data_IF_280756870210
#
_entry.id   IF_280756870210
#
_cell.length_a   1.000
_cell.length_b   1.000
_cell.length_c   1.000
_cell.angle_alpha   90.00
_cell.angle_beta   90.00
_cell.angle_gamma   90.00
#
_symmetry.space_group_name_H-M   'P 1'
#
loop_
_entity.id
_entity.type
_entity.pdbx_description
1 polymer ?
#
# COMPACT_ATOMS: atom_id res chain seq x y z
N UNK A 1 26.40 2.06 0.39
CA UNK A 1 25.45 2.55 -0.83
C UNK A 1 24.07 2.44 -0.41
N UNK A 2 23.35 1.31 0.28
CA UNK A 2 22.00 0.97 0.26
C UNK A 2 22.44 1.63 1.74
N UNK A 3 23.00 1.74 2.74
CA UNK A 3 22.96 2.25 4.13
C UNK A 3 22.18 3.32 4.20
N UNK A 4 22.90 4.36 3.55
CA UNK A 4 22.69 6.37 3.38
C UNK A 4 21.35 5.81 2.67
N UNK A 5 21.64 5.15 1.66
CA UNK A 5 20.12 5.54 1.06
C UNK A 5 18.74 5.49 2.04
N UNK A 6 18.91 4.30 2.63
CA UNK A 6 17.96 3.54 3.37
C UNK A 6 17.56 4.21 4.55
N UNK A 7 18.83 4.95 5.26
CA UNK A 7 18.14 5.97 6.03
C UNK A 7 17.84 7.39 5.74
N UNK A 8 18.57 7.84 4.82
CA UNK A 8 17.71 8.98 4.20
C UNK A 8 15.93 8.62 4.00
N UNK A 9 15.61 7.67 3.36
CA UNK A 9 14.56 7.33 2.99
C UNK A 9 13.33 7.18 3.99
N UNK A 10 14.71 6.61 5.21
CA UNK A 10 13.77 6.41 6.30
C UNK A 10 13.05 7.54 7.29
N UNK A 11 14.21 8.55 7.18
CA UNK A 11 14.34 9.94 7.62
C UNK A 11 12.57 10.40 6.58
N UNK A 12 13.03 10.76 5.36
CA UNK A 12 11.94 11.15 4.38
C UNK A 12 10.51 10.47 4.72
N UNK A 13 10.47 9.32 5.14
CA UNK A 13 9.36 8.37 4.89
C UNK A 13 8.01 8.44 6.18
N UNK A 14 8.05 7.08 5.99
CA UNK A 14 7.28 6.75 7.40
C UNK A 14 7.95 6.09 8.66
N UNK A 15 9.42 5.81 8.85
CA UNK A 15 10.00 4.90 9.56
C UNK A 15 9.63 3.55 9.69
N UNK A 16 8.98 3.16 8.08
CA UNK A 16 8.90 1.65 8.18
C UNK A 16 9.96 0.93 7.04
N UNK A 17 10.00 -0.39 7.18
CA UNK A 17 11.03 -0.67 6.42
C UNK A 17 10.59 -0.86 5.17
N UNK A 18 10.92 -0.95 3.97
CA UNK A 18 10.74 -0.39 2.28
C UNK A 18 11.26 -1.61 1.44
N UNK A 19 10.51 -2.04 0.53
CA UNK A 19 10.52 -3.14 -0.88
C UNK A 19 10.13 -2.32 -1.92
N UNK A 20 10.80 -2.16 -3.24
CA UNK A 20 10.68 -1.90 -4.22
C UNK A 20 10.36 -2.70 -5.03
N UNK A 21 9.05 -2.58 -5.95
CA UNK A 21 8.65 -3.13 -6.43
C UNK A 21 8.96 -3.39 -8.14
N UNK A 22 9.36 -4.31 -8.93
CA UNK A 22 10.27 -3.11 -10.29
C UNK A 22 8.65 -3.85 -11.57
N UNK A 23 7.91 -2.35 -11.40
CA UNK A 23 6.29 -2.64 -12.45
C UNK A 23 6.84 -2.42 -14.11
N UNK A 24 6.33 -2.97 -14.81
CA UNK A 24 6.43 -2.24 -16.43
C UNK A 24 6.33 -0.57 -15.81
N UNK A 25 5.06 -0.26 -15.56
CA UNK A 25 5.44 1.22 -15.68
C UNK A 25 6.14 1.98 -14.91
N UNK A 26 6.59 1.47 -14.18
CA UNK A 26 7.36 2.30 -13.20
C UNK A 26 7.90 1.31 -11.52
N UNK A 27 8.74 2.00 -10.84
CA UNK A 27 8.47 1.28 -9.64
C UNK A 27 7.74 1.71 -8.73
N UNK A 28 7.31 0.80 -7.75
CA UNK A 28 6.21 1.28 -6.54
C UNK A 28 7.06 0.48 -5.41
N UNK A 29 7.38 2.24 -4.68
CA UNK A 29 7.91 1.76 -3.53
C UNK A 29 6.67 1.52 -1.99
N UNK A 30 7.21 0.31 -1.56
CA UNK A 30 6.33 -0.04 -0.68
C UNK A 30 7.18 0.30 1.06
N UNK A 31 6.04 0.45 1.79
CA UNK A 31 6.46 1.12 3.40
C UNK A 31 6.07 -0.27 3.98
N UNK A 32 6.61 -1.18 5.09
CA UNK A 32 5.89 -1.96 4.71
C UNK A 32 5.50 -2.02 6.31
N UNK A 33 4.16 -1.91 6.97
CA UNK A 33 3.19 -1.88 8.05
C UNK A 33 2.96 -3.13 8.16
N UNK A 34 4.48 -4.43 8.52
CA UNK A 34 3.48 -6.00 9.17
C UNK A 34 3.80 -6.29 10.35
N UNK A 35 4.02 -5.13 11.31
CA UNK A 35 4.38 -4.75 12.89
C UNK A 35 2.22 -4.97 13.16
N UNK A 36 2.06 -5.48 14.05
CA UNK A 36 1.18 -4.80 15.10
C UNK A 36 0.63 -3.66 14.98
N UNK A 37 1.16 -2.71 15.53
CA UNK A 37 1.33 -0.87 15.93
C UNK A 37 0.87 -0.40 14.59
N UNK A 38 2.29 -0.55 13.38
CA UNK A 38 1.98 0.53 12.12
C UNK A 38 1.20 0.01 11.56
N UNK A 39 0.49 -1.80 11.70
CA UNK A 39 -0.81 -2.05 10.93
C UNK A 39 -1.89 -1.40 11.65
N UNK A 40 -2.30 -1.39 13.00
CA UNK A 40 -3.08 -1.31 13.27
C UNK A 40 -3.39 0.68 12.65
N UNK A 41 -2.40 1.57 12.60
CA UNK A 41 -2.64 2.89 12.53
C UNK A 41 -2.47 3.19 11.10
N UNK A 42 -2.04 2.14 10.30
CA UNK A 42 -2.02 2.54 8.75
C UNK A 42 -1.80 3.61 8.00
N UNK A 43 -2.24 4.68 7.36
CA UNK A 43 -1.96 5.75 6.89
C UNK A 43 -2.67 6.86 7.88
N UNK A 44 -3.00 6.77 8.92
CA UNK A 44 -3.70 7.85 9.70
C UNK A 44 -2.35 8.71 10.64
N UNK A 45 -2.29 9.92 10.44
CA UNK A 45 -1.59 10.74 10.87
C UNK A 45 -0.33 10.83 10.00
N UNK A 46 -0.27 10.33 9.28
CA UNK A 46 1.45 10.45 8.31
C UNK A 46 1.28 10.67 7.34
N UNK A 47 2.04 12.07 6.72
CA UNK A 47 1.67 12.30 5.15
C UNK A 47 0.86 11.61 4.21
N UNK A 48 0.62 12.04 3.24
CA UNK A 48 -0.31 11.50 2.19
C UNK A 48 1.09 10.88 1.41
N UNK A 49 0.59 9.50 0.76
CA UNK A 49 1.00 8.84 -0.37
C UNK A 49 1.62 9.72 -1.43
N UNK A 50 2.79 9.91 -2.48
CA UNK A 50 3.25 10.30 -3.35
C UNK A 50 3.03 8.95 -4.22
N UNK A 51 3.10 9.58 -5.35
CA UNK A 51 3.30 8.46 -6.69
C UNK A 51 4.10 8.06 -6.76
N UNK A 52 4.42 6.58 -7.07
CA UNK A 52 4.71 5.37 -6.74
C UNK A 52 4.97 5.09 -5.73
N UNK A 53 4.27 5.88 -4.53
CA UNK A 53 4.54 4.96 -3.07
C UNK A 53 3.30 4.02 -2.41
N UNK A 54 3.62 3.43 -2.03
CA UNK A 54 2.02 2.66 -1.26
C UNK A 54 3.09 2.35 0.08
N UNK A 55 1.63 1.96 1.15
CA UNK A 55 1.47 0.89 2.15
C UNK A 55 0.75 -0.17 2.08
N UNK A 56 2.00 -1.27 2.44
CA UNK A 56 1.98 -2.47 2.46
C UNK A 56 0.96 -2.82 3.86
N UNK A 57 -0.08 -3.65 3.98
CA UNK A 57 -0.68 -4.47 5.81
C UNK A 57 -0.32 -5.42 5.42
N UNK A 58 0.51 -6.45 6.10
CA UNK A 58 0.09 -8.07 6.01
C UNK A 58 0.10 -8.09 7.92
N UNK A 59 -0.71 -9.27 7.87
CA UNK A 59 -1.32 -9.94 7.68
C UNK A 59 -2.80 -8.72 7.32
N UNK A 60 -3.86 -8.92 6.38
CA UNK A 60 -4.92 -7.84 6.66
C UNK A 60 -5.80 -8.51 5.76
N UNK A 61 -6.84 -8.10 5.88
CA UNK A 61 -7.79 -8.43 4.74
C UNK A 61 -9.14 -7.24 4.71
N UNK A 62 -9.04 -6.18 5.59
CA UNK A 62 -9.42 -4.93 5.62
C UNK A 62 -9.13 -3.82 5.61
N UNK A 63 -9.95 -2.64 5.25
CA UNK A 63 -9.31 -1.43 5.65
C UNK A 63 -10.57 -0.52 6.02
N UNK A 64 -10.32 0.61 6.54
CA UNK A 64 -11.05 1.72 6.81
C UNK A 64 -10.42 2.94 6.72
N UNK A 65 -11.38 3.51 6.06
CA UNK A 65 -10.32 5.13 5.74
C UNK A 65 -11.10 6.33 6.91
N UNK A 66 -11.47 6.05 7.81
CA UNK A 66 -12.34 6.67 8.95
C UNK A 66 -11.10 7.54 9.39
N UNK A 67 -11.16 9.21 9.76
CA UNK A 67 -10.33 9.80 10.36
C UNK A 67 -9.51 10.78 8.84
N UNK A 68 -9.58 10.09 7.73
CA UNK A 68 -8.42 10.18 6.20
C UNK A 68 -9.11 11.48 5.89
N UNK A 69 -8.75 11.97 4.82
CA UNK A 69 -9.05 13.35 4.61
C UNK A 69 -9.08 13.31 2.74
N UNK A 70 -8.45 12.10 2.36
CA UNK A 70 -8.13 12.15 0.81
C UNK A 70 -9.03 10.70 0.33
N UNK A 71 -9.02 10.38 -0.51
CA UNK A 71 -9.27 9.05 -0.89
C UNK A 71 -7.95 8.35 -1.13
N UNK A 72 -8.23 6.92 -1.41
CA UNK A 72 -6.86 5.74 -1.69
C UNK A 72 -7.04 4.84 -2.64
N UNK A 73 -6.52 4.50 -2.87
CA UNK A 73 -6.88 3.41 -4.02
C UNK A 73 -6.59 2.37 -2.76
N UNK A 74 -7.03 1.27 -3.11
CA UNK A 74 -6.71 -0.30 -1.92
C UNK A 74 -6.29 -1.26 -2.68
N UNK A 75 -5.79 -1.97 -3.08
CA UNK A 75 -5.62 -3.48 -3.63
C UNK A 75 -5.24 -4.71 -2.50
N UNK A 76 -6.58 -5.76 -2.51
CA UNK A 76 -6.49 -6.73 -2.05
C UNK A 76 -5.58 -8.16 -2.34
N UNK A 77 -4.54 -8.64 -2.03
CA UNK A 77 -3.33 -9.27 -2.21
C UNK A 77 -3.90 -10.69 -1.41
N UNK A 78 -3.45 -12.11 -2.42
CA UNK A 78 -3.69 -13.46 -1.91
C UNK A 78 -2.49 -13.70 -1.15
N UNK A 79 -1.80 -14.71 -0.59
CA UNK A 79 -0.90 -14.92 -0.11
C UNK A 79 0.43 -15.32 -1.32
N UNK A 80 -0.10 -15.64 -2.55
CA UNK A 80 0.52 -15.62 -3.41
C UNK A 80 1.17 -14.03 -4.15
N UNK A 81 0.61 -12.88 -3.74
CA UNK A 81 0.52 -12.08 -4.14
C UNK A 81 -0.06 -11.73 -5.40
N UNK A 82 -1.22 -12.00 -5.29
CA UNK A 82 -1.79 -12.06 -7.19
C UNK A 82 -3.23 -10.67 -6.37
N UNK A 83 -3.41 -10.10 -7.06
CA UNK A 83 -4.81 -9.05 -6.87
C UNK A 83 -5.60 -9.61 -7.03
N UNK A 84 -6.21 -9.52 -6.14
CA UNK A 84 -7.89 -10.38 -5.43
C UNK A 84 -9.22 -9.64 -6.02
N UNK A 85 -8.84 -8.25 -5.54
CA UNK A 85 -9.55 -6.80 -5.54
C UNK A 85 -8.75 -6.20 -5.70
N UNK A 86 -10.00 -4.70 -6.25
CA UNK A 86 -8.91 -3.27 -6.06
C UNK A 86 -10.25 -2.45 -5.94
N UNK A 87 -9.89 -1.50 -4.40
CA UNK A 87 -11.05 -0.11 -4.46
C UNK A 87 -10.50 0.60 -4.90
N UNK A 88 -11.05 1.20 -6.06
CA UNK A 88 -10.07 2.62 -6.78
C UNK A 88 -11.02 3.85 -6.16
N UNK A 89 -9.91 4.80 -5.76
CA UNK A 89 -10.56 5.98 -5.36
C UNK A 89 -11.76 6.07 -3.94
N UNK A 90 -11.39 4.91 -2.85
CA UNK A 90 -12.00 4.92 -2.22
C UNK A 90 -11.93 6.10 -1.52
N UNK A 91 -13.23 6.38 -0.22
CA UNK A 91 -13.64 7.80 -0.08
C UNK A 91 -13.12 7.64 1.68
N UNK A 92 -12.96 8.82 2.31
CA UNK A 92 -12.41 9.11 3.19
C UNK A 92 -14.12 8.26 4.09
N UNK A 93 -14.06 7.91 5.66
CA UNK A 93 -14.89 7.22 5.87
C UNK A 93 -16.19 5.66 5.31
N UNK A 94 -14.84 5.20 4.69
CA UNK A 94 -15.29 3.95 4.20
C UNK A 94 -15.06 2.71 5.20
N UNK A 95 -15.39 1.47 4.53
CA UNK A 95 -14.87 0.54 5.42
C UNK A 95 -15.07 -0.43 3.56
N UNK A 96 -13.71 -1.48 3.97
CA UNK A 96 -13.46 -1.87 2.51
C UNK A 96 -12.94 -3.64 3.51
N UNK A 97 -13.29 -4.85 2.49
CA UNK A 97 -13.18 -5.83 3.20
C UNK A 97 -13.42 -6.89 1.79
N UNK A 98 -11.99 -7.53 1.66
CA UNK A 98 -11.87 -9.20 1.16
C UNK A 98 -11.92 -10.21 2.03
N UNK A 99 -12.57 -11.02 2.00
CA UNK A 99 -12.11 -12.17 3.09
C UNK A 99 -10.73 -12.77 2.64
N UNK A 100 -10.83 -13.45 1.15
CA UNK A 100 -9.40 -13.73 0.39
C UNK A 100 -8.34 -13.40 0.70
N UNK A 101 -7.87 -12.05 1.47
CA UNK A 101 -7.15 -11.32 1.35
C UNK A 101 -6.27 -11.46 1.93
N UNK A 102 -4.53 -11.47 2.27
CA UNK A 102 -3.40 -11.57 2.87
C UNK A 102 -2.79 -10.76 3.60
N UNK A 103 -2.80 -9.47 2.11
CA UNK A 103 -1.97 -8.42 2.44
C UNK A 103 -2.92 -7.07 1.74
N UNK A 104 -3.01 -6.02 1.79
CA UNK A 104 -3.58 -4.97 1.41
C UNK A 104 -2.76 -4.16 1.22
N UNK A 105 -2.29 -3.46 -0.06
CA UNK A 105 -1.82 -2.49 -0.35
C UNK A 105 -2.62 -0.78 -0.58
N UNK A 106 -2.35 -0.14 -0.09
CA UNK A 106 -2.89 1.18 0.16
C UNK A 106 -1.48 1.74 -1.10
N UNK A 107 -2.74 3.30 -1.93
CA UNK A 107 -1.99 3.42 -2.94
C UNK A 107 -2.48 5.28 -2.62
N UNK A 108 -1.80 6.21 -3.24
CA UNK A 108 -2.56 7.64 -3.93
C UNK A 108 -3.64 7.18 -4.86
N UNK A 109 -4.63 7.49 -4.63
CA UNK A 109 -6.28 7.48 -5.43
C UNK A 109 -5.49 7.57 -6.78
N UNK A 110 -5.78 6.92 -7.83
CA UNK A 110 -5.46 6.80 -9.62
C UNK A 110 -3.99 6.15 -9.50
N UNK A 111 -3.22 5.45 -8.76
CA UNK A 111 -1.92 5.20 -9.05
C UNK A 111 -2.08 3.73 -9.85
N UNK A 112 -3.40 2.54 -8.97
CA UNK A 112 -3.53 1.53 -9.84
C UNK A 112 -3.45 1.42 -11.23
N UNK A 113 -4.81 2.60 -11.47
CA UNK A 113 -4.76 2.87 -13.21
C UNK A 113 -3.29 3.35 -13.59
N UNK A 114 -2.66 4.10 -13.16
CA UNK A 114 -1.50 4.67 -13.59
C UNK A 114 -0.10 3.62 -13.46
N UNK A 115 -0.13 2.80 -12.74
CA UNK A 115 0.75 2.09 -12.50
C UNK A 115 0.37 0.28 -13.25
N UNK A 116 -1.01 0.59 -13.99
CA UNK A 116 -1.18 -0.59 -15.08
C UNK A 116 -2.02 -1.74 -14.37
N UNK A 117 -2.08 -1.80 -12.64
CA UNK A 117 -2.61 -3.08 -11.96
C UNK A 117 -3.95 -3.47 -12.01
N UNK A 118 -4.17 -4.32 -12.26
CA UNK A 118 -5.30 -5.13 -12.56
C UNK A 118 -5.65 -6.35 -11.54
N UNK A 119 -7.23 -6.66 -11.46
CA UNK A 119 -7.16 -7.81 -11.13
C UNK A 119 -6.64 -9.17 -11.76
N UNK A 120 -6.36 -9.83 -11.12
CA UNK A 120 -6.02 -11.30 -11.23
C UNK A 120 -4.13 -11.16 -11.68
N UNK A 121 -3.86 -9.60 -11.67
CA UNK A 121 -2.29 -9.53 -11.76
C UNK A 121 -1.08 -10.25 -10.16
N UNK A 122 -0.25 -11.01 -10.51
CA UNK A 122 0.31 -11.51 -9.58
C UNK A 122 1.39 -10.22 -9.54
N UNK A 123 2.07 -9.82 -8.37
CA UNK A 123 2.84 -8.31 -7.99
C UNK A 123 4.53 -9.25 -8.09
N UNK A 124 5.58 -8.60 -8.27
CA UNK A 124 7.11 -9.59 -8.10
C UNK A 124 7.02 -9.48 -6.59
N UNK A 125 8.07 -10.16 -6.35
CA UNK A 125 8.51 -10.80 -5.00
C UNK A 125 8.76 -9.28 -4.38
#
# INVERSE_FOLDING_TARGET
MSTATTAAAAAAGFGLPRATLALPAGPLELHLAHRLLPRLRGLLGRRPLRRGEGLSLAPCNSVHTFGMRYPIDVLFLDRADRIVAIRPALPPWRLALCGSAWRVVELPAGDAARLGLERGQQLPP
#
